data_IF_976694124384
#
_entry.id   IF_976694124384
#
_cell.length_a   1.000
_cell.length_b   1.000
_cell.length_c   1.000
_cell.angle_alpha   90.00
_cell.angle_beta   90.00
_cell.angle_gamma   90.00
#
_symmetry.space_group_name_H-M   'P 1'
#
loop_
_entity.id
_entity.type
_entity.pdbx_description
1 polymer ?
#
# COMPACT_ATOMS: atom_id res chain seq x y z
N UNK A 1 -24.42 4.17 0.50
CA UNK A 1 -23.62 5.10 1.20
C UNK A 1 -22.52 4.71 2.54
N UNK A 2 -21.41 4.68 2.42
CA UNK A 2 -20.57 4.19 3.61
C UNK A 2 -20.47 5.17 5.12
N UNK A 3 -20.51 4.42 6.20
CA UNK A 3 -20.87 5.15 7.22
C UNK A 3 -19.47 5.81 7.74
N UNK A 4 -19.91 7.18 8.08
CA UNK A 4 -18.36 8.17 8.28
C UNK A 4 -18.16 7.41 9.99
N UNK A 5 -18.82 6.96 10.21
CA UNK A 5 -18.07 6.57 11.73
C UNK A 5 -16.93 5.08 11.25
N UNK A 6 -17.87 4.49 10.43
CA UNK A 6 -16.80 3.14 10.44
C UNK A 6 -15.56 3.18 10.01
N UNK A 7 -15.54 4.23 8.79
CA UNK A 7 -14.29 5.27 8.16
C UNK A 7 -13.47 5.42 8.96
N UNK A 8 -14.14 6.33 9.71
CA UNK A 8 -13.10 6.90 10.72
C UNK A 8 -12.33 5.44 11.95
N UNK A 9 -13.42 4.91 12.39
CA UNK A 9 -12.59 3.79 12.93
C UNK A 9 -11.75 3.05 12.49
N UNK A 10 -11.91 2.61 11.01
CA UNK A 10 -10.71 2.38 10.73
C UNK A 10 -9.65 2.71 10.42
N UNK A 11 -9.54 4.21 10.06
CA UNK A 11 -8.28 4.85 10.15
C UNK A 11 -7.72 4.66 11.21
N UNK A 12 -8.08 5.04 12.34
CA UNK A 12 -7.41 5.08 13.74
C UNK A 12 -7.07 3.56 13.66
N UNK A 13 -7.40 2.88 13.37
CA UNK A 13 -6.87 1.18 13.74
C UNK A 13 -5.78 0.98 12.61
N UNK A 14 -6.02 1.39 11.46
CA UNK A 14 -4.41 1.51 10.93
C UNK A 14 -2.99 2.34 11.10
N UNK A 15 -3.69 3.40 11.67
CA UNK A 15 -3.00 4.19 12.36
C UNK A 15 -2.06 3.66 14.06
N UNK A 16 -3.34 3.23 14.52
CA UNK A 16 -2.46 2.45 15.90
C UNK A 16 -1.71 1.01 15.29
N UNK A 17 -1.63 0.57 14.04
CA UNK A 17 -0.85 -0.31 13.21
C UNK A 17 0.20 0.07 12.91
N UNK A 18 0.37 0.74 12.92
CA UNK A 18 1.78 1.94 12.51
C UNK A 18 1.70 2.08 10.70
N UNK A 19 0.19 1.71 10.54
CA UNK A 19 0.26 2.01 8.67
C UNK A 19 0.29 3.61 8.29
N UNK A 20 1.34 3.88 7.28
CA UNK A 20 1.66 5.59 6.75
C UNK A 20 0.27 5.85 6.21
N UNK A 21 -0.03 7.28 6.60
CA UNK A 21 -1.63 8.01 6.28
C UNK A 21 -0.98 8.03 4.26
N UNK A 22 -0.14 7.82 3.87
CA UNK A 22 -0.47 7.49 2.31
C UNK A 22 -0.89 6.44 1.97
N UNK A 23 -0.54 5.06 2.45
CA UNK A 23 -1.10 4.14 2.27
C UNK A 23 -2.93 4.20 2.66
N UNK A 24 -2.84 4.26 3.94
CA UNK A 24 -4.63 4.51 4.27
C UNK A 24 -5.62 5.37 3.13
N UNK A 25 -4.58 6.69 2.53
CA UNK A 25 -5.19 7.38 1.78
C UNK A 25 -5.46 6.37 0.31
N UNK A 26 -4.63 5.75 -0.16
CA UNK A 26 -4.45 4.70 -1.07
C UNK A 26 -5.85 3.75 -1.37
N UNK A 27 -6.07 3.08 0.13
CA UNK A 27 -6.84 1.98 0.84
C UNK A 27 -8.38 2.43 0.56
N UNK A 28 -8.16 3.99 0.78
CA UNK A 28 -9.91 4.64 0.93
C UNK A 28 -10.26 4.85 -0.15
N UNK A 29 -9.42 5.36 -1.22
CA UNK A 29 -9.40 5.76 -2.59
C UNK A 29 -9.90 4.51 -3.76
N UNK A 30 -9.47 3.46 -2.74
CA UNK A 30 -9.99 1.91 -3.53
C UNK A 30 -11.08 1.58 -3.28
N UNK A 31 -11.38 1.82 -1.80
CA UNK A 31 -12.91 1.59 -1.70
C UNK A 31 -14.05 3.06 -2.51
N UNK A 32 -13.61 3.74 -3.10
CA UNK A 32 -14.29 4.79 -3.94
C UNK A 32 -14.34 5.76 -3.36
N UNK A 33 -13.79 6.17 -2.32
CA UNK A 33 -14.13 7.72 -1.90
C UNK A 33 -13.25 8.81 -2.23
N UNK A 34 -13.58 10.18 -2.71
CA UNK A 34 -13.26 10.76 -3.12
C UNK A 34 -12.04 11.43 -2.51
N UNK A 35 -10.79 11.96 -3.19
CA UNK A 35 -9.56 12.97 -2.75
C UNK A 35 -10.04 13.79 -1.53
N UNK A 36 -11.26 14.47 -1.83
CA UNK A 36 -11.62 15.73 -1.07
C UNK A 36 -12.58 14.80 0.33
N UNK A 37 -12.79 13.72 0.27
CA UNK A 37 -13.19 12.79 1.67
C UNK A 37 -12.26 12.29 2.45
N UNK A 38 -11.55 11.56 1.54
CA UNK A 38 -10.32 11.04 1.92
C UNK A 38 -9.80 12.29 3.14
N UNK A 39 -9.28 13.00 2.35
CA UNK A 39 -8.40 14.45 3.17
C UNK A 39 -9.21 14.99 4.36
N UNK A 40 -10.81 15.25 4.54
CA UNK A 40 -11.24 15.16 5.65
C UNK A 40 -11.13 14.46 6.74
N UNK A 41 -11.15 13.00 6.47
CA UNK A 41 -10.91 11.99 7.38
C UNK A 41 -9.67 12.03 8.09
N UNK A 42 -8.36 12.16 7.15
CA UNK A 42 -6.91 12.12 7.61
C UNK A 42 -6.93 13.18 8.48
N UNK A 43 -7.30 14.68 8.44
CA UNK A 43 -7.38 16.00 8.94
C UNK A 43 -8.48 15.57 9.96
N UNK A 44 -9.33 15.35 10.33
CA UNK A 44 -10.44 14.74 11.31
C UNK A 44 -10.35 13.96 12.62
N UNK A 45 -9.53 12.86 12.54
CA UNK A 45 -8.59 11.76 13.42
C UNK A 45 -8.06 12.13 14.01
N UNK A 46 -7.59 13.66 14.17
CA UNK A 46 -6.54 13.89 15.11
C UNK A 46 -7.12 15.06 16.63
N UNK A 47 -8.44 14.43 16.86
CA UNK A 47 -8.67 14.75 17.93
C UNK A 47 -9.96 13.52 18.76
N UNK A 48 -9.04 13.81 20.04
CA UNK A 48 -9.75 12.35 21.21
C UNK A 48 -9.42 11.29 21.22
N UNK A 49 -8.71 10.90 22.05
CA UNK A 49 -8.32 9.96 23.57
C UNK A 49 -8.05 8.67 23.22
N UNK A 50 -6.71 8.50 23.32
CA UNK A 50 -6.60 6.78 24.17
C UNK A 50 -7.54 6.59 25.47
N UNK A 51 -7.91 4.93 25.06
CA UNK A 51 -7.06 4.27 26.00
C UNK A 51 -6.36 2.76 25.83
N UNK A 52 -5.34 2.89 26.70
CA UNK A 52 -4.56 1.82 26.51
C UNK A 52 -4.71 0.56 27.09
N UNK A 53 -4.20 -0.74 26.61
CA UNK A 53 -4.38 -1.53 27.53
C UNK A 53 -2.91 -2.54 27.14
N UNK A 54 -1.96 -2.28 28.02
CA UNK A 54 -0.88 -2.51 28.83
C UNK A 54 -1.17 -4.77 28.68
N UNK A 55 0.11 -5.05 27.94
CA UNK A 55 1.51 -5.59 28.38
C UNK A 55 1.36 -5.85 30.02
N UNK A 56 1.52 -7.76 30.21
CA UNK A 56 2.11 -8.45 31.28
C UNK A 56 2.63 -9.09 30.30
N UNK A 57 3.99 -8.99 30.83
CA UNK A 57 4.68 -9.19 31.96
C UNK A 57 4.68 -10.46 33.24
N UNK A 58 5.65 -11.17 33.24
CA UNK A 58 5.98 -11.71 34.12
C UNK A 58 6.61 -13.03 33.99
N UNK A 59 7.96 -13.26 33.45
CA UNK A 59 9.62 -13.01 34.54
C UNK A 59 9.16 -13.69 36.03
N UNK A 60 10.42 -14.62 36.34
CA UNK A 60 10.87 -14.53 37.47
C UNK A 60 10.27 -16.15 37.80
N UNK A 61 11.25 -17.36 37.69
CA UNK A 61 12.34 -17.95 38.95
C UNK A 61 11.82 -19.65 39.47
N UNK A 62 12.64 -20.43 39.53
CA UNK A 62 13.21 -20.86 40.40
C UNK A 62 13.77 -21.93 40.40
N UNK A 63 15.25 -22.13 41.49
CA UNK A 63 16.45 -22.83 40.99
C UNK A 63 15.98 -23.63 42.38
N UNK A 64 16.32 -24.89 42.02
CA UNK A 64 15.83 -26.07 43.25
C UNK A 64 16.32 -27.36 42.29
N UNK A 65 18.11 -27.02 42.91
CA UNK A 65 18.98 -28.58 43.06
C UNK A 65 18.47 -29.37 44.13
N UNK A 66 18.40 -30.62 44.50
CA UNK A 66 18.40 -31.27 45.48
C UNK A 66 18.59 -32.79 44.84
N UNK A 67 19.98 -33.59 45.14
CA UNK A 67 20.53 -34.51 45.02
C UNK A 67 19.35 -35.81 46.08
N UNK A 68 19.81 -37.21 45.35
CA UNK A 68 19.45 -38.37 46.01
C UNK A 68 18.47 -38.69 46.99
N UNK A 69 18.25 -39.68 46.69
CA UNK A 69 17.97 -41.21 47.48
C UNK A 69 16.51 -42.09 47.20
N UNK A 70 16.99 -43.24 47.30
CA UNK A 70 15.91 -44.71 47.43
C UNK A 70 15.06 -44.56 46.50
N UNK A 71 15.23 -45.76 45.90
CA UNK A 71 14.82 -47.03 45.06
C UNK A 71 13.40 -47.54 46.44
N UNK A 72 12.21 -47.39 45.95
CA UNK A 72 11.75 -48.94 46.79
C UNK A 72 10.95 -49.46 45.28
N UNK A 73 11.38 -50.62 44.76
CA UNK A 73 10.28 -52.51 44.81
C UNK A 73 9.10 -51.77 43.66
N UNK A 74 9.52 -52.25 42.75
CA UNK A 74 8.25 -52.65 42.16
C UNK A 74 7.06 -53.40 42.74
N UNK A 75 5.78 -53.06 42.12
CA UNK A 75 4.55 -53.75 41.96
C UNK A 75 5.05 -53.34 40.04
N UNK A 76 5.60 -54.81 39.16
CA UNK A 76 4.81 -54.83 37.78
C UNK A 76 3.50 -55.29 37.59
N UNK A 77 3.07 -54.22 37.72
CA UNK A 77 1.98 -53.76 36.85
C UNK A 77 1.75 -54.21 34.93
N UNK A 78 0.76 -55.64 34.89
CA UNK A 78 0.82 -55.65 33.21
C UNK A 78 -0.34 -54.35 32.84
N UNK A 79 0.34 -53.25 32.21
CA UNK A 79 -0.51 -52.19 31.76
C UNK A 79 0.32 -52.02 30.48
N UNK A 80 1.28 -52.92 29.43
CA UNK A 80 1.97 -52.50 28.90
C UNK A 80 0.85 -51.88 27.05
N UNK A 81 -0.06 -52.31 27.59
CA UNK A 81 -0.92 -51.72 25.97
C UNK A 81 -1.60 -50.66 25.94
N UNK A 82 -1.86 -49.55 27.05
CA UNK A 82 -2.25 -48.44 26.92
C UNK A 82 -1.68 -47.06 26.47
N UNK A 83 -0.43 -47.59 27.19
CA UNK A 83 0.61 -46.27 27.12
C UNK A 83 1.24 -46.21 25.58
N UNK A 84 1.73 -47.67 25.33
CA UNK A 84 1.82 -47.67 23.52
C UNK A 84 0.55 -47.39 22.58
N UNK A 85 -0.51 -46.82 23.04
CA UNK A 85 -1.27 -46.42 22.15
C UNK A 85 -1.04 -44.40 22.20
N UNK A 86 -1.27 -44.46 23.57
CA UNK A 86 -0.99 -42.78 23.94
C UNK A 86 0.28 -42.24 23.35
N UNK A 87 1.31 -43.02 22.84
CA UNK A 87 2.83 -42.81 22.65
C UNK A 87 2.36 -42.75 20.97
N UNK A 88 2.02 -43.81 20.42
CA UNK A 88 1.61 -43.74 19.33
C UNK A 88 0.79 -42.70 18.48
N UNK A 89 -0.53 -42.57 19.29
CA UNK A 89 -1.23 -41.63 18.93
C UNK A 89 -0.32 -40.00 19.32
N UNK A 90 0.49 -40.07 19.79
CA UNK A 90 1.23 -38.64 20.27
C UNK A 90 2.47 -38.33 19.13
N UNK A 91 2.66 -39.44 18.23
CA UNK A 91 3.82 -39.39 17.25
C UNK A 91 2.94 -39.35 16.02
N UNK A 92 1.68 -39.51 15.69
CA UNK A 92 0.94 -39.34 15.01
C UNK A 92 0.92 -37.94 14.50
N UNK A 93 0.02 -37.26 16.04
CA UNK A 93 -0.06 -35.95 15.96
C UNK A 93 1.18 -34.91 15.97
N UNK A 94 2.44 -35.28 15.89
CA UNK A 94 3.64 -34.77 15.80
C UNK A 94 4.11 -34.59 14.32
N UNK A 95 3.99 -35.78 13.89
CA UNK A 95 4.19 -36.42 12.25
C UNK A 95 3.48 -35.27 11.57
N UNK A 96 1.99 -35.12 11.82
CA UNK A 96 0.80 -34.55 10.96
C UNK A 96 1.25 -32.85 11.25
N UNK A 97 2.04 -32.34 12.21
CA UNK A 97 2.11 -30.92 12.76
C UNK A 97 3.20 -30.60 12.10
N UNK A 98 4.49 -31.41 11.92
CA UNK A 98 5.16 -31.71 10.95
C UNK A 98 5.28 -31.18 9.55
N UNK A 99 4.47 -31.97 9.00
CA UNK A 99 4.01 -32.02 7.76
C UNK A 99 3.33 -30.52 7.28
N UNK A 100 2.49 -29.96 8.29
CA UNK A 100 1.67 -28.96 8.21
C UNK A 100 2.61 -27.98 8.22
N UNK A 101 3.77 -27.64 9.12
CA UNK A 101 4.85 -27.13 8.76
C UNK A 101 6.00 -26.95 7.75
N UNK A 102 5.89 -28.19 7.23
CA UNK A 102 6.79 -27.92 6.13
C UNK A 102 5.66 -27.68 4.36
N UNK A 103 4.67 -27.94 5.09
CA UNK A 103 3.72 -27.37 3.54
C UNK A 103 3.46 -25.17 3.65
N UNK A 104 3.71 -24.89 5.20
CA UNK A 104 3.37 -23.70 5.44
C UNK A 104 4.99 -23.03 5.10
N UNK A 105 6.22 -23.76 5.11
CA UNK A 105 7.50 -23.45 4.62
C UNK A 105 7.48 -23.09 3.27
N UNK A 106 6.82 -24.46 2.44
CA UNK A 106 6.81 -24.16 1.06
C UNK A 106 6.09 -23.14 0.61
N UNK A 107 4.82 -23.13 1.31
CA UNK A 107 4.10 -21.80 0.81
C UNK A 107 5.00 -20.47 0.87
N UNK A 108 5.49 -19.98 2.29
CA UNK A 108 6.50 -19.02 2.39
C UNK A 108 7.51 -19.03 1.26
N UNK A 109 7.86 -20.16 0.65
CA UNK A 109 9.36 -20.13 -0.29
C UNK A 109 8.28 -19.68 -1.12
N UNK A 110 7.14 -20.11 -1.79
CA UNK A 110 6.72 -19.86 -3.04
C UNK A 110 6.45 -18.33 -3.05
N UNK A 111 6.26 -17.62 -1.85
CA UNK A 111 5.76 -16.02 -1.70
C UNK A 111 6.96 -15.24 -1.46
N UNK A 112 8.44 -16.03 -1.14
CA UNK A 112 9.39 -15.26 -1.06
C UNK A 112 9.91 -14.92 -2.50
N UNK A 113 9.63 -16.10 -3.41
CA UNK A 113 10.12 -16.32 -4.82
C UNK A 113 9.13 -15.44 -5.66
N UNK A 114 7.76 -15.35 -5.40
CA UNK A 114 6.75 -14.10 -5.82
C UNK A 114 7.06 -12.85 -5.94
N UNK A 115 7.85 -12.38 -4.66
CA UNK A 115 7.84 -11.10 -3.86
C UNK A 115 9.64 -10.87 -4.59
N UNK A 116 10.54 -11.36 -5.12
CA UNK A 116 11.21 -11.40 -5.90
C UNK A 116 11.22 -11.14 -7.04
N UNK A 117 9.85 -11.85 -7.62
CA UNK A 117 9.60 -11.75 -9.16
C UNK A 117 9.19 -10.01 -9.35
N UNK A 118 8.76 -9.34 -8.47
CA UNK A 118 8.22 -8.50 -8.43
C UNK A 118 8.66 -7.19 -8.12
N UNK A 119 10.40 -7.87 -6.72
CA UNK A 119 11.71 -6.68 -6.83
C UNK A 119 11.98 -6.18 -8.14
N UNK A 120 12.35 -7.78 -8.83
CA UNK A 120 12.95 -7.69 -10.21
C UNK A 120 12.65 -6.75 -10.95
N UNK A 121 11.08 -6.59 -11.11
CA UNK A 121 10.45 -5.14 -12.05
C UNK A 121 11.54 -4.08 -12.23
N UNK A 122 12.51 -3.88 -13.16
CA UNK A 122 13.23 -3.05 -13.07
C UNK A 122 12.23 -1.69 -12.95
N UNK A 123 12.85 -1.04 -11.65
CA UNK A 123 12.52 0.32 -11.36
C UNK A 123 12.77 1.06 -12.00
N UNK A 124 14.04 1.07 -12.78
CA UNK A 124 15.12 1.91 -13.88
C UNK A 124 14.29 1.55 -15.06
N UNK A 125 13.78 0.60 -15.47
CA UNK A 125 12.60 0.95 -16.88
C UNK A 125 11.70 1.87 -16.51
N UNK A 126 11.14 1.55 -15.64
CA UNK A 126 9.80 3.03 -15.40
C UNK A 126 10.11 4.36 -15.01
N UNK A 127 11.74 4.52 -14.86
CA UNK A 127 12.32 5.71 -14.34
C UNK A 127 12.79 6.79 -16.04
N UNK A 128 13.08 5.68 -16.65
CA UNK A 128 13.41 5.73 -18.14
C UNK A 128 12.17 6.37 -19.47
N UNK A 129 11.05 5.30 -18.99
CA UNK A 129 10.29 5.82 -19.79
C UNK A 129 9.56 7.11 -19.19
N UNK A 130 9.40 7.47 -17.71
CA UNK A 130 8.79 8.61 -17.26
C UNK A 130 9.39 9.72 -17.65
N UNK A 131 10.73 9.74 -17.91
CA UNK A 131 12.07 10.71 -17.96
C UNK A 131 11.60 10.80 -19.76
N UNK A 132 11.29 10.24 -20.78
CA UNK A 132 11.20 10.27 -21.73
C UNK A 132 9.46 10.76 -21.92
N UNK A 133 8.67 10.47 -21.04
CA UNK A 133 7.20 10.72 -21.41
C UNK A 133 7.47 12.61 -21.15
N UNK A 134 8.07 13.13 -20.03
CA UNK A 134 8.40 14.05 -19.50
C UNK A 134 9.18 15.32 -20.79
N UNK A 135 9.97 14.20 -21.28
CA UNK A 135 10.73 15.20 -22.44
C UNK A 135 9.71 14.84 -23.22
N UNK A 136 8.86 14.24 -23.71
CA UNK A 136 8.08 14.46 -25.14
C UNK A 136 6.83 15.72 -24.44
N UNK A 137 6.51 15.83 -23.48
CA UNK A 137 5.44 16.75 -23.01
C UNK A 137 6.02 18.33 -22.63
N UNK A 138 7.30 18.70 -22.10
CA UNK A 138 7.95 19.77 -22.57
C UNK A 138 8.07 20.15 -23.71
N UNK A 139 8.20 19.32 -25.06
CA UNK A 139 8.51 19.22 -26.07
C UNK A 139 7.05 20.09 -26.82
N UNK A 140 6.31 18.91 -26.77
CA UNK A 140 4.62 19.76 -27.07
C UNK A 140 4.48 21.15 -26.82
N UNK A 141 4.44 21.36 -25.10
CA UNK A 141 4.60 22.56 -24.37
C UNK A 141 5.34 23.83 -25.00
N UNK A 142 6.32 23.37 -25.70
CA UNK A 142 6.81 24.54 -26.57
C UNK A 142 6.38 24.55 -27.88
N UNK A 143 6.32 23.65 -28.45
CA UNK A 143 5.46 23.63 -29.78
C UNK A 143 4.10 24.54 -29.82
N UNK A 144 3.31 24.11 -28.36
CA UNK A 144 2.07 25.05 -28.21
C UNK A 144 2.19 26.18 -28.46
N UNK A 145 3.62 26.89 -27.39
CA UNK A 145 3.64 27.91 -27.23
C UNK A 145 3.95 28.62 -28.22
N UNK A 146 4.59 28.16 -29.28
CA UNK A 146 5.22 28.62 -30.70
C UNK A 146 4.28 29.01 -31.67
N UNK A 147 3.27 28.21 -31.93
CA UNK A 147 1.88 28.17 -32.48
C UNK A 147 0.99 29.24 -32.39
N UNK A 148 0.64 29.30 -30.44
CA UNK A 148 -0.12 30.79 -30.51
C UNK A 148 0.52 31.73 -30.47
N UNK A 149 1.93 31.85 -30.56
CA UNK A 149 3.10 32.96 -31.05
C UNK A 149 2.45 33.29 -32.45
N UNK A 150 2.71 32.45 -33.63
CA UNK A 150 2.04 32.45 -34.41
C UNK A 150 0.63 33.13 -34.85
N UNK A 151 0.08 32.35 -34.04
CA UNK A 151 -1.39 32.49 -34.53
C UNK A 151 -1.58 34.00 -33.60
N UNK A 152 -1.13 34.53 -33.15
CA UNK A 152 -1.05 36.23 -32.56
C UNK A 152 -0.72 36.90 -33.49
N UNK A 153 0.55 36.52 -34.29
CA UNK A 153 1.16 37.22 -35.66
C UNK A 153 0.04 37.46 -36.70
N UNK A 154 -0.35 36.15 -37.18
CA UNK A 154 -1.40 36.10 -38.02
C UNK A 154 -2.50 36.84 -37.95
N UNK A 155 -3.51 36.71 -36.74
CA UNK A 155 -4.26 37.65 -36.04
C UNK A 155 -4.30 38.76 -36.57
N UNK A 156 -2.82 39.48 -36.41
CA UNK A 156 -2.62 41.09 -36.44
C UNK A 156 -2.06 41.31 -37.52
N UNK A 157 -1.75 40.28 -38.58
CA UNK A 157 -1.48 40.52 -39.90
C UNK A 157 -3.16 40.47 -40.67
N UNK A 158 -4.21 39.79 -40.43
CA UNK A 158 -4.90 39.93 -40.94
C UNK A 158 -5.95 40.86 -40.69
N UNK A 159 -6.10 41.78 -39.53
CA UNK A 159 -6.51 42.96 -38.74
C UNK A 159 -5.77 43.69 -39.58
N UNK A 160 -5.16 43.87 -39.74
CA UNK A 160 -4.41 44.73 -40.46
C UNK A 160 -4.41 45.31 -41.78
N UNK A 161 -4.81 43.44 -42.57
CA UNK A 161 -4.83 43.87 -44.03
C UNK A 161 -6.79 43.90 -44.01
N UNK A 162 -7.43 43.80 -43.22
CA UNK A 162 -8.87 44.16 -43.71
C UNK A 162 -9.23 45.68 -42.76
N UNK A 163 -8.31 46.25 -42.11
CA UNK A 163 -8.33 47.94 -41.57
C UNK A 163 -7.63 48.52 -43.10
N UNK A 164 -6.69 47.74 -43.62
CA UNK A 164 -6.02 48.70 -45.31
C UNK A 164 -6.86 48.70 -45.96
N UNK A 165 -7.95 47.09 -46.34
CA UNK A 165 -8.86 46.98 -47.31
C UNK A 165 -9.95 48.12 -46.82
N UNK A 166 -10.35 47.95 -45.66
CA UNK A 166 -11.54 49.23 -45.22
C UNK A 166 -11.35 50.45 -45.95
N UNK A 167 -10.13 51.29 -45.49
CA UNK A 167 -9.69 52.24 -45.84
C UNK A 167 -9.52 53.03 -47.31
N UNK A 168 -9.11 51.52 -48.02
CA UNK A 168 -9.08 51.69 -49.28
C UNK A 168 -10.34 51.76 -49.79
N UNK A 169 -11.81 50.81 -49.62
CA UNK A 169 -12.45 51.34 -50.04
C UNK A 169 -13.49 52.67 -49.43
N UNK A 170 -13.11 52.70 -48.65
CA UNK A 170 -14.06 54.55 -47.98
C UNK A 170 -13.21 55.69 -48.90
N UNK A 171 -12.16 55.29 -49.25
CA UNK A 171 -11.16 56.60 -50.24
C UNK A 171 -11.40 56.40 -51.62
N UNK A 172 -11.79 55.58 -51.70
CA UNK A 172 -12.89 55.04 -53.36
C UNK A 172 -14.11 55.72 -53.47
N UNK A 173 -14.81 55.69 -52.69
CA UNK A 173 -16.34 55.78 -52.38
C UNK A 173 -16.31 57.51 -52.53
N UNK A 174 -15.46 58.25 -51.80
CA UNK A 174 -15.11 59.53 -51.41
C UNK A 174 -14.99 59.88 -52.73
N UNK A 175 -14.14 59.28 -53.69
CA UNK A 175 -13.80 59.97 -54.95
C UNK A 175 -14.93 60.12 -55.77
N UNK A 176 -15.89 59.12 -55.95
CA UNK A 176 -17.26 58.93 -56.56
C UNK A 176 -18.54 60.01 -56.70
#
# INVERSE_FOLDING_TARGET
MVDKQVVMETIQRMRSSGISDHVIESTLQDIGLSKDEVNEYLQGGQTASTPSVSTNSSDETDDFETEDDEEPGLPQTPQSSHDEALHATTHVVLEEQSEQIQNLLEEFRSLDAKLAKISELPALQLSDSITRVENRIAGFENEINDMKTQMAAYKTIMDKLLDTNRQIVTELQERK
#
